data_IF_168014678877
#
_entry.id   IF_168014678877
#
_cell.length_a   1.000
_cell.length_b   1.000
_cell.length_c   1.000
_cell.angle_alpha   90.00
_cell.angle_beta   90.00
_cell.angle_gamma   90.00
#
_symmetry.space_group_name_H-M   'P 1'
#
loop_
_entity.id
_entity.type
_entity.pdbx_description
1 polymer ?
2 non-polymer ?
3 non-polymer ?
4 water ?
#
# COMPACT_ATOMS: atom_id res chain seq x y z
N UNK A 40 14.31 -17.73 12.70
CA UNK A 40 15.50 -18.62 12.92
C UNK A 40 16.72 -18.23 12.08
N UNK A 41 16.45 -17.84 10.82
CA UNK A 41 17.38 -17.10 9.93
C UNK A 41 17.65 -15.72 10.55
N UNK A 42 18.92 -15.31 10.60
CA UNK A 42 19.27 -13.96 11.04
C UNK A 42 19.03 -13.00 9.89
N UNK A 43 18.50 -11.82 10.21
CA UNK A 43 18.22 -10.80 9.20
C UNK A 43 19.10 -9.59 9.50
N UNK A 44 19.98 -9.21 8.58
CA UNK A 44 20.89 -8.08 8.88
C UNK A 44 20.77 -7.00 7.82
N UNK A 45 20.53 -5.75 8.22
CA UNK A 45 20.40 -4.63 7.31
C UNK A 45 21.74 -3.93 7.14
N UNK A 46 22.14 -3.69 5.89
CA UNK A 46 23.32 -2.95 5.47
C UNK A 46 22.84 -1.53 5.08
N UNK A 47 23.24 -0.51 5.85
CA UNK A 47 22.71 0.85 5.73
C UNK A 47 23.82 1.84 5.38
N UNK A 48 23.48 2.87 4.59
CA UNK A 48 24.39 3.98 4.28
C UNK A 48 23.95 4.84 3.10
N UNK A 49 24.84 5.76 2.69
CA UNK A 49 24.61 6.75 1.60
C UNK A 49 24.70 6.21 0.15
N UNK A 50 24.03 6.91 -0.77
CA UNK A 50 24.05 6.57 -2.20
C UNK A 50 25.53 6.50 -2.62
N UNK A 51 25.90 5.41 -3.31
CA UNK A 51 27.29 5.13 -3.70
C UNK A 51 28.35 5.22 -2.58
N UNK A 52 27.99 4.82 -1.37
CA UNK A 52 28.99 4.59 -0.33
C UNK A 52 29.58 3.16 -0.34
N UNK A 53 28.96 2.24 -1.07
CA UNK A 53 29.52 0.88 -1.23
C UNK A 53 28.78 -0.30 -0.60
N UNK A 54 27.47 -0.15 -0.38
CA UNK A 54 26.67 -1.21 0.25
C UNK A 54 26.54 -2.42 -0.66
N UNK A 55 26.58 -2.16 -1.96
CA UNK A 55 26.55 -3.19 -2.99
C UNK A 55 27.94 -3.85 -3.11
N UNK A 56 29.00 -3.04 -3.08
CA UNK A 56 30.40 -3.52 -3.04
C UNK A 56 30.64 -4.50 -1.85
N UNK A 57 30.18 -4.12 -0.66
CA UNK A 57 30.26 -4.94 0.54
C UNK A 57 29.41 -6.21 0.44
N UNK A 58 28.10 -6.01 0.24
CA UNK A 58 27.13 -7.09 0.10
C UNK A 58 27.52 -8.10 -0.99
N UNK A 59 28.10 -7.60 -2.09
CA UNK A 59 28.62 -8.41 -3.19
C UNK A 59 29.84 -9.28 -2.82
N UNK A 60 30.61 -8.83 -1.83
CA UNK A 60 31.75 -9.54 -1.24
C UNK A 60 31.35 -10.56 -0.14
N UNK A 61 30.45 -10.17 0.76
CA UNK A 61 29.95 -11.08 1.81
C UNK A 61 29.22 -12.32 1.27
N UNK A 62 28.39 -12.16 0.24
CA UNK A 62 27.67 -13.32 -0.33
C UNK A 62 28.59 -14.46 -0.82
N UNK A 63 29.82 -14.10 -1.20
CA UNK A 63 30.77 -15.03 -1.83
C UNK A 63 31.75 -15.74 -0.87
N UNK A 64 31.66 -15.40 0.42
CA UNK A 64 32.56 -15.96 1.41
C UNK A 64 31.94 -17.18 1.98
N UNK A 65 30.62 -17.20 2.02
CA UNK A 65 29.92 -18.23 2.76
C UNK A 65 28.70 -18.75 2.03
N UNK A 66 28.57 -20.08 2.04
CA UNK A 66 27.42 -20.80 1.51
C UNK A 66 26.18 -20.30 2.21
N UNK A 67 26.33 -20.01 3.51
CA UNK A 67 25.25 -19.72 4.45
C UNK A 67 24.76 -18.26 4.48
N UNK A 68 25.44 -17.39 3.73
CA UNK A 68 25.05 -16.00 3.63
C UNK A 68 24.47 -15.73 2.24
N UNK A 69 23.32 -15.06 2.18
CA UNK A 69 22.79 -14.55 0.91
C UNK A 69 22.28 -13.10 1.03
N UNK A 70 22.02 -12.51 -0.14
CA UNK A 70 21.85 -11.08 -0.33
C UNK A 70 20.52 -10.66 -1.00
N UNK A 71 19.94 -9.53 -0.57
CA UNK A 71 18.65 -9.08 -1.06
C UNK A 71 18.81 -7.63 -1.52
N UNK A 72 19.27 -7.43 -2.77
CA UNK A 72 19.58 -6.08 -3.15
C UNK A 72 18.29 -5.28 -3.21
N UNK A 73 18.37 -4.02 -2.85
CA UNK A 73 17.19 -3.17 -2.81
C UNK A 73 16.61 -2.92 -4.21
N UNK A 74 15.27 -3.03 -4.36
CA UNK A 74 14.43 -2.55 -5.44
C UNK A 74 14.95 -1.40 -6.27
N UNK A 75 15.21 -0.27 -5.64
CA UNK A 75 15.58 0.95 -6.35
C UNK A 75 16.83 0.79 -7.17
N UNK A 76 17.84 0.15 -6.56
CA UNK A 76 19.12 -0.08 -7.20
C UNK A 76 18.93 -0.76 -8.56
N UNK A 77 18.00 -1.70 -8.61
CA UNK A 77 17.80 -2.46 -9.82
C UNK A 77 17.08 -1.64 -10.88
N UNK A 78 16.38 -0.57 -10.46
CA UNK A 78 15.55 0.24 -11.37
C UNK A 78 16.32 1.13 -12.37
N UNK A 79 17.60 1.38 -12.12
CA UNK A 79 18.42 2.24 -13.02
C UNK A 79 18.58 1.62 -14.40
N UNK A 92 10.58 -7.16 -16.05
CA UNK A 92 9.32 -7.50 -15.39
C UNK A 92 8.45 -6.25 -15.33
N UNK A 93 7.15 -6.40 -15.05
CA UNK A 93 6.27 -5.24 -15.02
C UNK A 93 6.67 -4.27 -13.89
N UNK A 94 7.26 -4.79 -12.82
CA UNK A 94 7.84 -3.93 -11.78
C UNK A 94 9.10 -3.16 -12.28
N UNK A 95 9.80 -3.72 -13.26
CA UNK A 95 10.94 -3.03 -13.91
C UNK A 95 10.55 -1.78 -14.70
N UNK A 96 9.60 -1.95 -15.63
CA UNK A 96 9.02 -0.83 -16.41
C UNK A 96 8.40 0.16 -15.47
N UNK A 97 7.53 -0.33 -14.58
CA UNK A 97 6.95 0.47 -13.52
C UNK A 97 7.99 1.24 -12.74
N UNK A 98 9.09 0.58 -12.43
CA UNK A 98 10.16 1.21 -11.63
C UNK A 98 11.05 2.21 -12.38
N UNK A 99 11.51 1.86 -13.58
CA UNK A 99 12.28 2.81 -14.41
C UNK A 99 11.50 4.11 -14.59
N UNK A 100 10.26 3.97 -15.08
CA UNK A 100 9.35 5.11 -15.29
C UNK A 100 9.20 5.95 -14.05
N UNK A 101 8.56 5.40 -13.02
CA UNK A 101 8.34 6.19 -11.80
C UNK A 101 9.64 6.86 -11.33
N UNK A 102 10.78 6.20 -11.56
CA UNK A 102 12.10 6.78 -11.23
C UNK A 102 12.47 8.05 -12.03
N UNK A 103 12.22 8.04 -13.34
CA UNK A 103 12.60 9.18 -14.17
C UNK A 103 11.57 10.29 -13.94
N UNK A 104 10.30 9.88 -13.84
CA UNK A 104 9.16 10.75 -13.54
C UNK A 104 9.47 11.56 -12.27
N UNK A 105 10.14 10.91 -11.32
CA UNK A 105 10.41 11.55 -10.03
C UNK A 105 11.59 12.51 -10.04
N UNK A 106 12.66 12.12 -10.75
CA UNK A 106 13.77 13.06 -11.09
C UNK A 106 13.31 14.45 -11.59
N UNK A 107 12.41 14.48 -12.58
CA UNK A 107 11.91 15.74 -13.16
C UNK A 107 11.12 16.61 -12.19
N UNK A 108 10.42 15.97 -11.25
CA UNK A 108 9.36 16.63 -10.52
C UNK A 108 9.13 15.91 -9.20
N UNK A 109 10.14 15.95 -8.31
CA UNK A 109 10.01 15.17 -7.08
C UNK A 109 8.71 15.52 -6.38
N UNK A 110 8.32 16.79 -6.41
CA UNK A 110 7.15 17.26 -5.71
C UNK A 110 5.87 16.56 -6.19
N UNK A 111 5.88 16.06 -7.42
CA UNK A 111 4.74 15.34 -8.01
C UNK A 111 4.74 13.80 -7.75
N UNK A 112 5.94 13.21 -7.72
CA UNK A 112 6.12 11.74 -7.72
C UNK A 112 6.75 11.13 -6.45
N UNK A 113 7.06 11.93 -5.44
CA UNK A 113 7.65 11.37 -4.20
C UNK A 113 6.73 10.39 -3.47
N UNK A 114 5.44 10.71 -3.29
CA UNK A 114 4.52 9.79 -2.60
C UNK A 114 4.44 8.52 -3.41
N UNK A 115 4.31 8.66 -4.72
CA UNK A 115 4.11 7.48 -5.54
C UNK A 115 5.37 6.64 -5.54
N UNK A 116 6.49 7.25 -5.92
CA UNK A 116 7.74 6.50 -5.95
C UNK A 116 7.95 5.88 -4.58
N UNK A 117 7.87 6.69 -3.53
CA UNK A 117 8.07 6.18 -2.17
C UNK A 117 7.19 4.97 -1.82
N UNK A 118 5.89 5.04 -2.05
CA UNK A 118 5.04 3.87 -1.74
C UNK A 118 5.47 2.67 -2.61
N UNK A 119 5.95 2.92 -3.80
CA UNK A 119 6.23 1.79 -4.70
C UNK A 119 7.53 1.09 -4.39
N UNK A 120 8.53 1.92 -4.08
CA UNK A 120 9.81 1.45 -3.59
C UNK A 120 9.75 0.54 -2.34
N UNK A 121 8.75 0.73 -1.47
CA UNK A 121 8.76 0.04 -0.16
C UNK A 121 7.86 -1.24 -0.08
N UNK A 122 6.82 -1.23 -0.90
CA UNK A 122 6.03 -2.41 -1.17
C UNK A 122 6.89 -3.44 -1.88
N UNK A 123 7.65 -2.98 -2.86
CA UNK A 123 8.60 -3.80 -3.63
C UNK A 123 9.73 -4.38 -2.76
N UNK A 124 10.04 -3.69 -1.66
CA UNK A 124 11.08 -4.17 -0.76
C UNK A 124 10.46 -5.23 0.16
N UNK A 125 9.31 -4.92 0.76
CA UNK A 125 8.62 -5.85 1.67
C UNK A 125 8.41 -7.21 0.95
N UNK A 126 7.88 -7.13 -0.26
CA UNK A 126 7.80 -8.27 -1.16
C UNK A 126 9.10 -9.03 -1.38
N UNK A 127 10.17 -8.34 -1.81
CA UNK A 127 11.46 -9.01 -2.07
C UNK A 127 12.06 -9.66 -0.84
N UNK A 128 11.89 -9.05 0.32
CA UNK A 128 12.53 -9.54 1.53
C UNK A 128 11.76 -10.76 2.04
N UNK A 129 10.42 -10.69 1.95
CA UNK A 129 9.55 -11.84 2.29
C UNK A 129 9.81 -13.09 1.45
N UNK A 130 10.10 -12.90 0.16
CA UNK A 130 10.32 -14.04 -0.75
C UNK A 130 11.60 -14.78 -0.41
N UNK A 131 12.61 -14.04 0.02
CA UNK A 131 13.91 -14.62 0.33
C UNK A 131 13.87 -15.40 1.63
N UNK A 132 13.21 -14.83 2.62
CA UNK A 132 12.99 -15.40 3.93
C UNK A 132 12.18 -16.72 3.92
N UNK A 133 11.25 -16.83 2.98
CA UNK A 133 10.45 -18.04 2.79
C UNK A 133 10.86 -18.87 1.57
N UNK A 134 11.86 -18.40 0.82
CA UNK A 134 12.42 -19.16 -0.28
C UNK A 134 13.85 -19.58 0.00
N UNK A 135 14.77 -18.63 -0.16
CA UNK A 135 16.23 -18.84 -0.11
C UNK A 135 16.78 -19.54 1.14
N UNK A 136 18.09 -19.82 1.14
CA UNK A 136 18.82 -20.44 2.27
C UNK A 136 18.24 -21.77 2.82
N UNK A 137 17.89 -22.68 1.92
CA UNK A 137 17.14 -23.89 2.29
C UNK A 137 17.71 -24.69 3.47
N UNK A 138 18.87 -25.35 3.31
CA UNK A 138 19.50 -25.99 4.48
C UNK A 138 20.90 -25.48 4.84
N UNK A 139 20.95 -24.20 5.19
CA UNK A 139 22.13 -23.59 5.80
C UNK A 139 22.08 -23.98 7.26
N UNK A 140 23.26 -24.08 7.87
CA UNK A 140 23.37 -24.43 9.28
C UNK A 140 23.45 -23.18 10.16
N UNK A 141 24.01 -22.11 9.60
CA UNK A 141 24.11 -20.82 10.31
C UNK A 141 23.69 -19.69 9.37
N UNK A 142 22.38 -19.35 9.36
CA UNK A 142 21.72 -18.67 8.25
C UNK A 142 21.61 -17.16 8.46
N UNK A 143 22.16 -16.38 7.53
CA UNK A 143 22.19 -14.92 7.67
C UNK A 143 21.63 -14.29 6.41
N UNK A 144 20.60 -13.48 6.56
CA UNK A 144 20.14 -12.74 5.41
C UNK A 144 20.49 -11.25 5.54
N UNK A 145 21.35 -10.80 4.64
CA UNK A 145 21.74 -9.41 4.62
C UNK A 145 20.82 -8.66 3.68
N UNK A 146 20.09 -7.69 4.21
CA UNK A 146 19.27 -6.78 3.40
C UNK A 146 20.08 -5.55 2.93
N UNK A 147 19.95 -5.18 1.66
CA UNK A 147 20.40 -3.89 1.17
C UNK A 147 19.37 -2.86 1.62
N UNK A 148 19.69 -2.16 2.71
CA UNK A 148 18.73 -1.29 3.37
C UNK A 148 17.51 -2.07 3.91
N UNK A 149 16.50 -1.34 4.36
CA UNK A 149 15.35 -1.82 5.09
C UNK A 149 14.20 -0.81 4.96
N UNK A 150 13.07 -1.12 5.61
CA UNK A 150 11.88 -0.33 5.41
C UNK A 150 11.89 0.85 6.34
N UNK A 151 12.93 0.93 7.16
CA UNK A 151 13.26 2.15 7.90
C UNK A 151 14.14 3.11 7.09
N UNK A 152 15.05 2.59 6.28
CA UNK A 152 15.77 3.39 5.25
C UNK A 152 14.82 4.22 4.41
N UNK A 153 13.84 3.51 3.86
CA UNK A 153 12.76 4.03 3.03
C UNK A 153 12.06 5.24 3.64
N UNK A 154 11.56 5.03 4.86
CA UNK A 154 10.71 5.97 5.54
C UNK A 154 11.51 7.01 6.31
N UNK A 155 12.46 6.56 7.11
CA UNK A 155 13.08 7.46 8.07
C UNK A 155 14.33 8.14 7.52
N UNK A 156 14.71 7.76 6.30
CA UNK A 156 15.81 8.40 5.59
C UNK A 156 15.27 9.07 4.35
N UNK A 157 14.72 8.28 3.43
CA UNK A 157 14.22 8.82 2.17
C UNK A 157 12.83 9.53 2.20
N UNK A 158 11.84 8.96 2.87
CA UNK A 158 10.53 9.61 2.96
C UNK A 158 10.64 10.90 3.76
N UNK A 159 11.37 10.88 4.86
CA UNK A 159 11.59 12.08 5.66
C UNK A 159 12.30 13.22 4.94
N UNK A 160 13.35 12.90 4.20
CA UNK A 160 14.09 13.92 3.46
C UNK A 160 13.22 14.59 2.39
N UNK A 161 12.41 13.78 1.70
CA UNK A 161 11.56 14.30 0.64
C UNK A 161 10.39 15.13 1.18
N UNK A 162 9.72 14.67 2.23
CA UNK A 162 8.75 15.48 2.95
C UNK A 162 9.36 16.80 3.43
N UNK A 163 10.55 16.72 4.02
CA UNK A 163 11.24 17.89 4.58
C UNK A 163 11.92 18.84 3.58
N UNK A 164 11.97 18.47 2.31
CA UNK A 164 12.39 19.40 1.27
C UNK A 164 11.22 19.71 0.33
N UNK A 165 10.00 19.48 0.83
CA UNK A 165 8.75 19.91 0.18
C UNK A 165 8.48 19.29 -1.19
N UNK A 166 8.88 18.03 -1.34
CA UNK A 166 8.48 17.25 -2.49
C UNK A 166 7.26 16.41 -2.13
N UNK A 167 7.04 16.22 -0.84
CA UNK A 167 5.79 15.66 -0.34
C UNK A 167 5.12 16.70 0.53
N UNK A 168 3.79 16.79 0.44
CA UNK A 168 3.05 17.72 1.26
C UNK A 168 2.56 16.99 2.51
N UNK A 169 1.96 17.75 3.42
CA UNK A 169 1.69 17.26 4.76
C UNK A 169 0.83 16.00 4.71
N UNK A 170 -0.21 16.05 3.88
CA UNK A 170 -1.17 14.96 3.72
C UNK A 170 -0.46 13.72 3.10
N UNK A 171 0.43 13.97 2.14
CA UNK A 171 1.19 12.89 1.48
C UNK A 171 1.99 12.09 2.49
N UNK A 172 2.67 12.78 3.39
CA UNK A 172 3.60 12.19 4.34
C UNK A 172 2.87 11.48 5.48
N UNK A 173 1.72 12.00 5.86
CA UNK A 173 0.89 11.42 6.92
C UNK A 173 0.14 10.15 6.45
N UNK A 174 -0.24 10.11 5.16
CA UNK A 174 -0.81 8.90 4.54
C UNK A 174 0.29 7.83 4.42
N UNK A 175 1.47 8.27 3.98
CA UNK A 175 2.59 7.39 3.84
C UNK A 175 2.87 6.67 5.17
N UNK A 176 2.98 7.47 6.23
CA UNK A 176 3.30 6.91 7.53
C UNK A 176 2.22 5.95 8.01
N UNK A 177 0.97 6.28 7.70
CA UNK A 177 -0.18 5.44 8.02
C UNK A 177 -0.12 4.13 7.25
N UNK A 178 0.13 4.20 5.94
CA UNK A 178 0.26 2.99 5.16
C UNK A 178 1.46 2.16 5.62
N UNK A 179 2.58 2.85 5.88
CA UNK A 179 3.85 2.18 6.19
C UNK A 179 3.75 1.33 7.47
N UNK A 180 3.12 1.88 8.50
CA UNK A 180 2.87 1.12 9.72
C UNK A 180 2.18 -0.18 9.41
N UNK A 181 1.15 -0.08 8.57
CA UNK A 181 0.20 -1.17 8.30
C UNK A 181 0.68 -2.20 7.29
N UNK A 182 1.48 -1.76 6.32
CA UNK A 182 2.04 -2.65 5.35
C UNK A 182 3.03 -3.59 6.02
N UNK A 183 3.73 -3.08 7.03
CA UNK A 183 4.66 -3.87 7.81
C UNK A 183 4.02 -4.84 8.78
N UNK A 184 2.91 -4.42 9.38
CA UNK A 184 2.31 -5.23 10.45
C UNK A 184 1.28 -6.30 9.99
N UNK A 185 0.75 -6.16 8.77
CA UNK A 185 -0.08 -7.24 8.16
C UNK A 185 0.83 -8.20 7.47
N UNK A 186 1.82 -7.64 6.76
CA UNK A 186 2.62 -8.38 5.81
C UNK A 186 4.11 -8.46 6.18
N UNK A 187 4.60 -7.51 6.98
CA UNK A 187 6.05 -7.39 7.19
C UNK A 187 6.63 -7.81 8.54
N UNK A 188 5.82 -8.48 9.37
CA UNK A 188 6.25 -8.92 10.71
C UNK A 188 7.57 -9.71 10.74
N UNK A 189 7.61 -10.84 10.03
CA UNK A 189 8.81 -11.66 9.96
C UNK A 189 9.95 -11.03 9.12
N UNK A 190 10.00 -9.70 9.06
CA UNK A 190 11.16 -9.02 8.50
C UNK A 190 11.94 -8.31 9.60
N UNK A 191 11.41 -8.39 10.82
CA UNK A 191 12.05 -7.87 12.02
C UNK A 191 13.57 -8.15 12.03
N UNK A 192 14.37 -7.11 12.23
CA UNK A 192 15.82 -7.23 12.17
C UNK A 192 16.39 -7.78 13.46
N UNK A 193 17.54 -8.45 13.37
CA UNK A 193 18.33 -8.81 14.54
C UNK A 193 19.56 -7.86 14.69
N UNK A 194 19.92 -7.17 13.61
CA UNK A 194 20.93 -6.10 13.67
C UNK A 194 21.10 -5.27 12.40
N UNK A 195 21.79 -4.15 12.54
CA UNK A 195 22.10 -3.24 11.44
C UNK A 195 23.63 -3.12 11.29
N UNK A 196 24.15 -3.21 10.08
CA UNK A 196 25.55 -2.89 9.85
C UNK A 196 25.58 -1.63 9.05
N UNK A 197 26.24 -0.62 9.62
CA UNK A 197 26.16 0.73 9.10
C UNK A 197 27.46 1.07 8.43
N UNK A 198 27.46 1.19 7.12
CA UNK A 198 28.66 1.70 6.50
C UNK A 198 28.64 3.24 6.71
N UNK A 199 29.44 3.72 7.65
CA UNK A 199 29.59 5.13 7.96
C UNK A 199 30.74 5.75 7.18
N UNK A 200 30.42 6.73 6.35
CA UNK A 200 31.39 7.40 5.50
C UNK A 200 31.09 8.88 5.46
N UNK A 201 32.14 9.71 5.33
CA UNK A 201 31.90 11.13 5.07
C UNK A 201 31.18 11.34 3.71
N UNK A 202 30.29 12.37 3.64
CA UNK A 202 29.46 12.75 2.48
C UNK A 202 30.15 12.99 1.15
N UNK A 203 31.47 13.23 1.14
CA UNK A 203 32.21 13.57 -0.11
C UNK A 203 32.55 12.36 -1.01
N UNK A 204 32.90 11.24 -0.38
CA UNK A 204 33.29 9.98 -1.07
C UNK A 204 32.27 9.55 -2.15
N UNK A 205 31.00 9.74 -1.83
CA UNK A 205 29.92 9.24 -2.64
C UNK A 205 29.82 9.87 -4.05
N UNK A 206 29.94 11.20 -4.16
CA UNK A 206 29.77 11.85 -5.47
C UNK A 206 30.76 11.26 -6.48
N UNK A 207 32.04 11.28 -6.13
CA UNK A 207 33.08 10.56 -6.87
C UNK A 207 32.58 9.19 -7.37
N UNK A 208 31.99 8.42 -6.46
CA UNK A 208 31.57 7.05 -6.75
C UNK A 208 30.38 6.94 -7.73
N UNK A 209 29.45 7.90 -7.65
CA UNK A 209 28.41 8.08 -8.69
C UNK A 209 29.02 8.34 -10.09
N UNK A 210 30.16 9.07 -10.14
CA UNK A 210 30.91 9.24 -11.40
C UNK A 210 31.55 7.90 -11.80
N UNK A 211 31.91 7.10 -10.80
CA UNK A 211 32.42 5.74 -11.02
C UNK A 211 31.29 4.77 -11.33
N UNK A 212 30.13 4.96 -10.68
CA UNK A 212 28.98 4.09 -10.95
C UNK A 212 28.39 4.44 -12.33
N UNK A 213 28.89 5.53 -12.91
CA UNK A 213 28.59 5.92 -14.29
C UNK A 213 27.19 6.47 -14.51
N UNK A 214 26.29 6.15 -13.59
CA UNK A 214 24.85 6.45 -13.73
C UNK A 214 24.64 7.90 -14.20
N UNK A 215 24.12 8.02 -15.42
CA UNK A 215 24.13 9.30 -16.09
C UNK A 215 23.03 10.21 -15.61
N UNK A 216 21.84 9.65 -15.34
CA UNK A 216 20.74 10.48 -14.83
C UNK A 216 20.89 10.87 -13.36
N UNK A 217 22.04 10.52 -12.78
CA UNK A 217 22.50 11.12 -11.53
C UNK A 217 23.91 11.67 -11.73
N UNK A 218 24.25 11.94 -12.99
CA UNK A 218 25.61 12.38 -13.35
C UNK A 218 26.15 13.40 -12.34
N UNK A 219 25.43 14.50 -12.20
CA UNK A 219 25.80 15.51 -11.22
C UNK A 219 24.77 15.65 -10.12
N UNK A 220 24.03 14.56 -9.85
CA UNK A 220 23.13 14.52 -8.70
C UNK A 220 23.79 15.31 -7.59
N UNK A 221 23.08 16.33 -7.10
CA UNK A 221 23.69 17.40 -6.28
C UNK A 221 24.59 16.88 -5.18
N UNK A 222 25.60 17.66 -4.81
CA UNK A 222 26.35 17.40 -3.59
C UNK A 222 25.41 17.60 -2.40
N UNK A 223 24.94 18.82 -2.20
CA UNK A 223 24.05 19.17 -1.08
C UNK A 223 23.03 18.09 -0.63
N UNK A 224 22.47 17.36 -1.60
CA UNK A 224 21.59 16.19 -1.32
C UNK A 224 22.30 15.10 -0.49
N UNK A 225 23.50 14.70 -0.90
CA UNK A 225 24.27 13.64 -0.18
C UNK A 225 24.48 14.09 1.24
N UNK A 226 24.68 15.38 1.40
CA UNK A 226 25.01 15.93 2.69
C UNK A 226 23.80 15.84 3.60
N UNK A 227 22.61 16.00 3.02
CA UNK A 227 21.34 15.88 3.74
C UNK A 227 21.17 14.42 4.15
N UNK A 228 21.19 13.51 3.17
CA UNK A 228 21.07 12.09 3.47
C UNK A 228 22.06 11.75 4.56
N UNK A 229 23.25 12.34 4.49
CA UNK A 229 24.24 12.03 5.52
C UNK A 229 23.89 12.34 6.98
N UNK A 230 23.20 13.45 7.30
CA UNK A 230 22.90 13.74 8.73
C UNK A 230 21.81 12.89 9.41
N UNK A 231 20.93 12.25 8.64
CA UNK A 231 19.87 11.42 9.23
C UNK A 231 20.37 10.00 9.62
N UNK A 232 21.44 9.51 8.98
CA UNK A 232 22.02 8.22 9.38
C UNK A 232 22.62 8.36 10.78
N UNK A 233 23.50 9.34 10.97
CA UNK A 233 24.06 9.68 12.31
C UNK A 233 23.03 9.69 13.45
N UNK A 234 21.92 10.37 13.25
CA UNK A 234 20.91 10.52 14.29
C UNK A 234 20.28 9.19 14.61
N UNK A 235 20.04 8.43 13.55
CA UNK A 235 19.36 7.16 13.63
C UNK A 235 20.26 6.10 14.26
N UNK A 236 21.47 6.00 13.73
CA UNK A 236 22.33 4.86 13.94
C UNK A 236 23.56 5.15 14.81
N UNK A 237 23.82 6.42 15.10
CA UNK A 237 25.01 6.80 15.87
C UNK A 237 24.73 7.35 17.26
N UNK A 238 23.56 7.99 17.43
CA UNK A 238 23.13 8.68 18.66
C UNK A 238 21.81 8.12 19.23
N UNK A 239 20.89 7.77 18.33
CA UNK A 239 19.56 7.24 18.69
C UNK A 239 18.55 8.33 19.12
N UNK A 240 18.82 9.56 18.67
CA UNK A 240 17.83 10.68 18.61
C UNK A 240 16.47 10.27 17.94
N UNK A 241 16.56 9.67 16.75
CA UNK A 241 15.43 9.36 15.89
C UNK A 241 14.72 8.10 16.37
N UNK A 242 13.91 8.24 17.43
CA UNK A 242 13.00 7.20 17.92
C UNK A 242 11.87 7.07 16.92
N UNK A 243 11.37 5.85 16.74
CA UNK A 243 10.54 5.52 15.56
C UNK A 243 9.22 4.85 15.95
N UNK A 244 8.38 4.63 14.95
CA UNK A 244 7.08 3.98 15.17
C UNK A 244 7.23 2.48 15.48
N UNK A 245 8.41 2.06 15.98
CA UNK A 245 8.76 0.60 16.07
C UNK A 245 9.56 0.19 17.32
N UNK A 246 8.89 -0.59 18.18
CA UNK A 246 9.33 -0.88 19.56
C UNK A 246 10.66 -1.62 19.73
N UNK A 247 10.81 -2.75 19.04
CA UNK A 247 12.03 -3.57 19.18
C UNK A 247 13.34 -2.91 18.71
N UNK A 248 13.21 -1.88 17.87
CA UNK A 248 14.37 -1.28 17.21
C UNK A 248 15.28 -0.55 18.18
N UNK A 249 14.71 -0.06 19.28
CA UNK A 249 15.46 0.69 20.31
C UNK A 249 16.57 -0.17 20.85
N UNK A 250 16.21 -1.37 21.31
CA UNK A 250 17.20 -2.36 21.72
C UNK A 250 17.53 -3.33 20.56
N UNK A 251 18.09 -2.79 19.48
CA UNK A 251 18.67 -3.62 18.42
C UNK A 251 20.14 -3.25 18.12
N UNK A 252 21.01 -4.27 18.12
CA UNK A 252 22.44 -4.06 18.00
C UNK A 252 22.81 -3.48 16.63
N UNK A 253 23.85 -2.68 16.60
CA UNK A 253 24.22 -1.95 15.42
C UNK A 253 25.70 -2.03 15.34
N UNK A 254 26.19 -2.50 14.20
CA UNK A 254 27.62 -2.49 13.94
C UNK A 254 27.90 -1.34 13.01
N UNK A 255 28.92 -0.57 13.35
CA UNK A 255 29.31 0.60 12.63
C UNK A 255 30.72 0.45 12.10
N UNK A 256 30.84 0.64 10.79
CA UNK A 256 32.09 0.50 10.05
C UNK A 256 32.36 1.84 9.37
N UNK A 257 33.48 2.47 9.73
CA UNK A 257 33.95 3.65 9.02
C UNK A 257 34.62 3.09 7.78
N UNK A 258 34.07 3.42 6.62
CA UNK A 258 34.52 2.88 5.33
C UNK A 258 34.98 3.99 4.37
N UNK A 259 35.62 4.99 4.96
CA UNK A 259 36.25 6.00 4.16
C UNK A 259 37.45 5.39 3.45
N UNK A 260 38.38 4.79 4.21
CA UNK A 260 39.50 4.05 3.61
C UNK A 260 38.98 2.98 2.66
N UNK A 261 39.24 3.15 1.36
CA UNK A 261 38.81 2.17 0.33
C UNK A 261 39.14 0.72 0.76
N UNK A 262 38.36 -0.26 0.31
CA UNK A 262 38.45 -1.62 0.85
C UNK A 262 38.17 -2.80 -0.10
N UNK A 263 37.76 -2.53 -1.34
CA UNK A 263 37.38 -3.59 -2.33
C UNK A 263 38.40 -4.73 -2.61
N UNK A 264 39.61 -4.58 -2.08
CA UNK A 264 40.66 -5.58 -2.17
C UNK A 264 41.26 -5.77 -0.77
N UNK A 265 40.69 -5.07 0.20
CA UNK A 265 41.17 -5.08 1.59
C UNK A 265 40.00 -5.03 2.58
N UNK A 266 39.18 -6.09 2.56
CA UNK A 266 37.93 -6.09 3.29
C UNK A 266 37.92 -7.00 4.48
N UNK A 267 39.09 -7.55 4.79
CA UNK A 267 39.23 -8.58 5.79
C UNK A 267 39.11 -8.09 7.23
N UNK A 268 39.59 -6.89 7.53
CA UNK A 268 39.32 -6.33 8.86
C UNK A 268 37.82 -6.07 9.01
N UNK A 269 37.24 -5.50 7.96
CA UNK A 269 35.79 -5.21 7.92
C UNK A 269 34.93 -6.47 7.98
N UNK A 270 35.44 -7.55 7.41
CA UNK A 270 34.73 -8.84 7.40
C UNK A 270 34.92 -9.54 8.74
N UNK A 271 36.06 -9.31 9.38
CA UNK A 271 36.30 -9.78 10.76
C UNK A 271 35.32 -9.15 11.73
N UNK A 272 35.00 -7.86 11.53
CA UNK A 272 34.10 -7.15 12.45
C UNK A 272 32.68 -7.72 12.44
N UNK A 273 32.19 -8.04 11.24
CA UNK A 273 30.88 -8.67 11.00
C UNK A 273 30.68 -10.04 11.72
N UNK A 274 31.64 -10.96 11.53
CA UNK A 274 31.65 -12.24 12.24
C UNK A 274 31.59 -12.11 13.75
N UNK A 275 32.41 -11.22 14.32
CA UNK A 275 32.29 -10.82 15.74
C UNK A 275 30.85 -10.36 16.06
N UNK A 276 30.32 -9.43 15.25
CA UNK A 276 28.94 -8.89 15.42
C UNK A 276 27.88 -10.00 15.37
N UNK A 277 28.02 -10.93 14.43
CA UNK A 277 27.06 -12.04 14.28
C UNK A 277 26.99 -12.99 15.48
N UNK A 278 28.11 -13.12 16.21
CA UNK A 278 28.20 -14.03 17.35
C UNK A 278 27.51 -13.48 18.61
N UNK A 279 27.63 -12.17 18.85
CA UNK A 279 26.84 -11.48 19.86
C UNK A 279 25.34 -11.57 19.57
N UNK A 280 24.98 -12.31 18.53
CA UNK A 280 23.58 -12.53 18.18
C UNK A 280 23.34 -14.03 18.15
N UNK B 40 -16.35 -18.02 9.95
CA UNK B 40 -17.70 -18.62 10.05
C UNK B 40 -18.74 -17.51 9.84
N UNK B 41 -18.24 -16.29 9.60
CA UNK B 41 -19.05 -15.15 9.22
C UNK B 41 -19.14 -15.15 7.68
N UNK B 42 -20.36 -14.99 7.16
CA UNK B 42 -20.57 -14.84 5.71
C UNK B 42 -20.33 -13.38 5.32
N UNK B 43 -19.61 -13.15 4.24
CA UNK B 43 -19.27 -11.79 3.78
C UNK B 43 -20.03 -11.54 2.50
N UNK B 44 -20.79 -10.44 2.44
CA UNK B 44 -21.64 -10.11 1.31
C UNK B 44 -21.36 -8.66 1.04
N UNK B 45 -20.92 -8.35 -0.17
CA UNK B 45 -20.73 -6.95 -0.52
C UNK B 45 -22.04 -6.40 -1.10
N UNK B 46 -22.41 -5.19 -0.74
CA UNK B 46 -23.53 -4.50 -1.39
C UNK B 46 -22.96 -3.47 -2.40
N UNK B 47 -23.24 -3.68 -3.69
CA UNK B 47 -22.69 -2.86 -4.77
C UNK B 47 -23.81 -2.04 -5.37
N UNK B 48 -23.45 -0.94 -6.02
CA UNK B 48 -24.42 -0.02 -6.59
C UNK B 48 -23.90 1.41 -6.76
N UNK B 49 -24.20 1.96 -7.93
CA UNK B 49 -23.77 3.31 -8.29
C UNK B 49 -23.99 4.33 -7.16
N UNK B 50 -23.13 5.34 -7.11
CA UNK B 50 -23.28 6.45 -6.18
C UNK B 50 -24.78 6.74 -6.03
N UNK B 51 -25.23 6.92 -4.77
CA UNK B 51 -26.64 7.23 -4.46
C UNK B 51 -27.73 6.16 -4.77
N UNK B 52 -27.32 4.96 -5.19
CA UNK B 52 -28.25 3.82 -5.37
C UNK B 52 -29.19 3.52 -4.19
N UNK B 53 -28.74 3.77 -2.96
CA UNK B 53 -29.50 3.41 -1.75
C UNK B 53 -28.84 2.48 -0.76
N UNK B 54 -27.53 2.23 -0.95
CA UNK B 54 -26.73 1.32 -0.13
C UNK B 54 -26.65 1.64 1.37
N UNK B 55 -26.14 2.82 1.73
CA UNK B 55 -26.01 3.15 3.15
C UNK B 55 -27.34 3.05 3.89
N UNK B 56 -28.42 3.17 3.12
CA UNK B 56 -29.77 3.14 3.66
C UNK B 56 -30.26 1.72 3.84
N UNK B 57 -30.06 0.91 2.81
CA UNK B 57 -30.45 -0.47 2.82
C UNK B 57 -29.63 -1.28 3.83
N UNK B 58 -28.36 -0.93 3.96
CA UNK B 58 -27.46 -1.67 4.82
C UNK B 58 -27.78 -1.35 6.27
N UNK B 59 -28.26 -0.13 6.50
CA UNK B 59 -28.68 0.30 7.83
C UNK B 59 -30.01 -0.33 8.26
N UNK B 60 -31.03 -0.23 7.40
CA UNK B 60 -32.27 -1.01 7.52
C UNK B 60 -31.99 -2.46 7.93
N UNK B 61 -31.10 -3.11 7.18
CA UNK B 61 -30.77 -4.52 7.42
C UNK B 61 -30.11 -4.77 8.78
N UNK B 62 -29.28 -3.82 9.24
CA UNK B 62 -28.64 -3.91 10.56
C UNK B 62 -29.68 -4.07 11.69
N UNK B 63 -30.78 -3.32 11.61
CA UNK B 63 -31.83 -3.32 12.64
C UNK B 63 -32.59 -4.64 12.74
N UNK B 64 -32.43 -5.53 11.75
CA UNK B 64 -33.34 -6.68 11.60
C UNK B 64 -32.78 -8.00 12.08
N UNK B 65 -31.61 -7.99 12.72
CA UNK B 65 -31.04 -9.22 13.30
C UNK B 65 -29.77 -8.96 14.09
N UNK B 66 -29.53 -9.85 15.04
CA UNK B 66 -28.36 -9.81 15.92
C UNK B 66 -27.21 -10.57 15.29
N UNK B 67 -27.52 -11.36 14.27
CA UNK B 67 -26.51 -12.08 13.49
C UNK B 67 -25.99 -11.16 12.37
N UNK B 68 -26.61 -10.00 12.24
CA UNK B 68 -26.37 -9.11 11.10
C UNK B 68 -25.57 -7.87 11.51
N UNK B 69 -24.40 -7.68 10.90
CA UNK B 69 -23.63 -6.48 11.13
C UNK B 69 -23.17 -5.91 9.78
N UNK B 70 -23.08 -4.57 9.70
CA UNK B 70 -22.51 -3.80 8.54
C UNK B 70 -21.01 -3.36 8.68
N UNK B 71 -20.27 -3.20 7.57
CA UNK B 71 -19.07 -2.32 7.57
C UNK B 71 -19.30 -1.08 6.66
N UNK B 72 -19.42 0.13 7.24
CA UNK B 72 -19.72 1.30 6.39
C UNK B 72 -18.52 1.68 5.46
N UNK B 73 -18.81 2.43 4.41
CA UNK B 73 -17.73 2.88 3.49
C UNK B 73 -16.90 4.00 4.12
N UNK B 74 -15.58 3.84 4.22
CA UNK B 74 -14.76 4.91 4.85
C UNK B 74 -14.77 6.25 4.11
N UNK B 75 -14.71 6.25 2.79
CA UNK B 75 -14.75 7.54 2.10
C UNK B 75 -16.12 8.20 2.28
N UNK B 76 -17.11 7.42 2.69
CA UNK B 76 -18.37 8.00 3.19
C UNK B 76 -18.19 8.55 4.60
N UNK B 77 -17.30 7.94 5.38
CA UNK B 77 -16.94 8.49 6.70
C UNK B 77 -16.22 9.81 6.51
N UNK B 78 -15.27 9.84 5.57
CA UNK B 78 -14.58 11.08 5.22
C UNK B 78 -15.58 12.08 4.67
N UNK B 79 -16.52 11.57 3.86
CA UNK B 79 -17.41 12.36 3.00
C UNK B 79 -18.27 13.37 3.78
N UNK B 92 -9.40 12.37 14.66
CA UNK B 92 -9.20 11.01 14.13
C UNK B 92 -8.24 11.01 12.91
N UNK B 93 -7.18 10.22 12.98
CA UNK B 93 -6.07 10.29 12.00
C UNK B 93 -6.49 10.03 10.55
N UNK B 94 -7.23 8.94 10.32
CA UNK B 94 -7.79 8.64 8.99
C UNK B 94 -8.79 9.71 8.45
N UNK B 95 -9.72 10.20 9.27
CA UNK B 95 -10.70 11.24 8.81
C UNK B 95 -10.03 12.54 8.34
N UNK B 96 -8.99 12.95 9.07
CA UNK B 96 -8.30 14.21 8.78
C UNK B 96 -7.57 14.09 7.47
N UNK B 97 -7.10 12.87 7.15
CA UNK B 97 -6.39 12.57 5.92
C UNK B 97 -7.31 12.33 4.73
N UNK B 98 -8.33 11.49 4.90
CA UNK B 98 -9.30 11.27 3.81
C UNK B 98 -10.05 12.56 3.48
N UNK B 99 -10.40 13.25 4.57
CA UNK B 99 -10.88 14.63 4.55
C UNK B 99 -10.08 15.51 3.60
N UNK B 100 -8.75 15.51 3.75
CA UNK B 100 -7.92 16.33 2.85
C UNK B 100 -7.85 15.84 1.39
N UNK B 101 -7.61 14.54 1.17
CA UNK B 101 -7.46 13.97 -0.18
C UNK B 101 -8.74 13.98 -1.05
N UNK B 102 -9.87 13.75 -0.42
CA UNK B 102 -11.14 13.81 -1.12
C UNK B 102 -11.40 15.24 -1.60
N UNK B 103 -11.10 16.25 -0.76
CA UNK B 103 -11.21 17.65 -1.16
C UNK B 103 -10.30 17.94 -2.37
N UNK B 104 -9.06 17.44 -2.32
CA UNK B 104 -8.12 17.60 -3.44
C UNK B 104 -8.55 16.78 -4.64
N UNK B 105 -9.09 15.59 -4.37
CA UNK B 105 -9.73 14.76 -5.39
C UNK B 105 -10.67 15.64 -6.24
N UNK B 106 -11.52 16.42 -5.57
CA UNK B 106 -12.42 17.38 -6.25
C UNK B 106 -11.67 18.53 -6.89
N UNK B 107 -10.87 19.24 -6.09
CA UNK B 107 -10.12 20.39 -6.58
C UNK B 107 -9.19 20.04 -7.74
N UNK B 108 -8.44 18.92 -7.64
CA UNK B 108 -7.58 18.48 -8.77
C UNK B 108 -7.39 16.96 -8.91
N UNK B 109 -8.27 16.32 -9.69
CA UNK B 109 -8.33 14.85 -9.80
C UNK B 109 -7.15 14.14 -10.51
N UNK B 110 -6.45 14.80 -11.42
CA UNK B 110 -5.38 14.09 -12.12
C UNK B 110 -4.07 14.12 -11.35
N UNK B 111 -3.97 14.99 -10.35
CA UNK B 111 -2.86 14.99 -9.41
C UNK B 111 -3.10 14.00 -8.25
N UNK B 112 -4.35 13.67 -7.95
CA UNK B 112 -4.69 13.10 -6.64
C UNK B 112 -5.33 11.74 -6.60
N UNK B 113 -5.80 11.26 -7.74
CA UNK B 113 -6.52 10.00 -7.90
C UNK B 113 -5.75 8.77 -7.41
N UNK B 114 -4.50 8.60 -7.82
CA UNK B 114 -3.69 7.46 -7.33
C UNK B 114 -3.70 7.45 -5.79
N UNK B 115 -3.27 8.57 -5.21
CA UNK B 115 -3.15 8.77 -3.79
C UNK B 115 -4.46 8.43 -3.07
N UNK B 116 -5.57 8.85 -3.69
CA UNK B 116 -6.90 8.68 -3.12
C UNK B 116 -7.37 7.22 -3.21
N UNK B 117 -7.21 6.55 -4.35
CA UNK B 117 -7.58 5.12 -4.49
C UNK B 117 -6.82 4.16 -3.58
N UNK B 118 -5.52 4.39 -3.48
CA UNK B 118 -4.66 3.65 -2.53
C UNK B 118 -5.12 3.82 -1.05
N UNK B 119 -5.23 5.04 -0.54
CA UNK B 119 -5.72 5.21 0.83
C UNK B 119 -7.14 4.63 1.04
N UNK B 120 -8.05 4.92 0.12
CA UNK B 120 -9.45 4.43 0.22
C UNK B 120 -9.48 2.94 0.42
N UNK B 121 -8.78 2.24 -0.46
CA UNK B 121 -8.66 0.80 -0.35
C UNK B 121 -8.00 0.45 1.01
N UNK B 122 -6.83 0.97 1.30
CA UNK B 122 -6.20 0.64 2.60
C UNK B 122 -7.18 0.76 3.76
N UNK B 123 -7.97 1.84 3.78
CA UNK B 123 -8.91 2.15 4.88
C UNK B 123 -10.07 1.16 4.90
N UNK B 124 -10.57 0.81 3.71
CA UNK B 124 -11.57 -0.26 3.56
C UNK B 124 -11.11 -1.57 4.17
N UNK B 125 -9.92 -2.04 3.76
CA UNK B 125 -9.37 -3.31 4.23
C UNK B 125 -9.22 -3.23 5.75
N UNK B 126 -8.56 -2.17 6.21
CA UNK B 126 -8.44 -1.94 7.64
C UNK B 126 -9.82 -2.00 8.34
N UNK B 127 -10.82 -1.33 7.78
CA UNK B 127 -12.11 -1.23 8.47
C UNK B 127 -12.88 -2.56 8.50
N UNK B 128 -12.80 -3.30 7.41
CA UNK B 128 -13.45 -4.61 7.31
C UNK B 128 -12.80 -5.67 8.25
N UNK B 129 -11.47 -5.66 8.38
CA UNK B 129 -10.78 -6.57 9.35
C UNK B 129 -11.20 -6.28 10.81
N UNK B 130 -11.29 -5.01 11.15
CA UNK B 130 -11.75 -4.57 12.46
C UNK B 130 -13.16 -5.09 12.81
N UNK B 131 -13.96 -5.34 11.79
CA UNK B 131 -15.31 -5.84 11.96
C UNK B 131 -15.42 -7.33 12.26
N UNK B 132 -14.54 -8.13 11.66
CA UNK B 132 -14.43 -9.58 11.92
C UNK B 132 -14.05 -9.92 13.37
N UNK B 133 -13.27 -9.03 13.99
CA UNK B 133 -12.84 -9.16 15.38
C UNK B 133 -13.94 -8.67 16.32
N UNK B 134 -14.23 -7.37 16.22
CA UNK B 134 -15.22 -6.69 17.06
C UNK B 134 -16.63 -7.27 17.14
N UNK B 135 -17.04 -8.06 16.16
CA UNK B 135 -18.41 -8.62 16.13
C UNK B 135 -18.50 -10.14 15.86
N UNK B 136 -19.70 -10.69 16.07
CA UNK B 136 -20.11 -12.03 15.58
C UNK B 136 -19.27 -13.23 16.02
N UNK B 137 -18.55 -13.07 17.13
CA UNK B 137 -17.81 -14.17 17.72
C UNK B 137 -18.79 -15.20 18.29
N UNK B 138 -19.91 -14.73 18.82
CA UNK B 138 -20.87 -15.60 19.48
C UNK B 138 -22.00 -16.11 18.58
N UNK B 139 -22.49 -15.25 17.68
CA UNK B 139 -23.81 -15.41 17.03
C UNK B 139 -24.08 -16.69 16.25
N UNK B 140 -25.35 -16.96 15.97
CA UNK B 140 -25.76 -18.24 15.39
C UNK B 140 -25.46 -18.35 13.89
N UNK B 141 -26.10 -17.50 13.09
CA UNK B 141 -25.78 -17.39 11.65
C UNK B 141 -25.21 -15.99 11.30
N UNK B 142 -23.97 -15.65 11.77
CA UNK B 142 -23.42 -14.28 11.68
C UNK B 142 -23.36 -13.76 10.25
N UNK B 143 -23.82 -12.53 10.02
CA UNK B 143 -23.59 -11.92 8.69
C UNK B 143 -23.16 -10.47 8.83
N UNK B 144 -22.13 -10.13 8.07
CA UNK B 144 -21.56 -8.80 7.97
C UNK B 144 -21.77 -8.33 6.54
N UNK B 145 -22.38 -7.15 6.42
CA UNK B 145 -22.69 -6.54 5.15
C UNK B 145 -21.68 -5.43 4.88
N UNK B 146 -20.72 -5.72 4.01
CA UNK B 146 -19.72 -4.74 3.58
C UNK B 146 -20.37 -3.66 2.70
N UNK B 147 -20.26 -2.39 3.06
CA UNK B 147 -20.69 -1.36 2.11
C UNK B 147 -19.64 -1.06 1.04
N UNK B 148 -19.90 -1.52 -0.18
CA UNK B 148 -18.93 -1.64 -1.28
C UNK B 148 -17.72 -2.53 -0.90
N UNK B 149 -16.89 -2.88 -1.88
CA UNK B 149 -15.78 -3.82 -1.69
C UNK B 149 -14.42 -3.32 -2.24
N UNK B 150 -13.36 -4.11 -2.00
CA UNK B 150 -12.07 -3.88 -2.60
C UNK B 150 -12.20 -4.04 -4.10
N UNK B 151 -13.18 -4.82 -4.54
CA UNK B 151 -13.40 -5.04 -5.97
C UNK B 151 -14.11 -3.90 -6.69
N UNK B 152 -14.99 -3.18 -6.01
CA UNK B 152 -15.46 -1.93 -6.60
C UNK B 152 -14.42 -0.78 -6.51
N UNK B 153 -13.47 -0.91 -5.60
CA UNK B 153 -12.36 0.06 -5.54
C UNK B 153 -11.54 0.06 -6.83
N UNK B 154 -11.23 -1.14 -7.33
CA UNK B 154 -10.42 -1.35 -8.53
C UNK B 154 -11.18 -1.29 -9.88
N UNK B 155 -12.35 -1.92 -9.98
CA UNK B 155 -12.98 -2.22 -11.27
C UNK B 155 -14.10 -1.28 -11.64
N UNK B 156 -14.44 -0.40 -10.72
CA UNK B 156 -15.40 0.62 -11.02
C UNK B 156 -14.64 1.92 -10.93
N UNK B 157 -14.26 2.32 -9.73
CA UNK B 157 -13.85 3.71 -9.51
C UNK B 157 -12.46 4.12 -10.02
N UNK B 158 -11.49 3.21 -9.92
CA UNK B 158 -10.09 3.51 -10.14
C UNK B 158 -9.88 3.36 -11.63
N UNK B 159 -10.34 2.21 -12.15
CA UNK B 159 -10.57 1.95 -13.57
C UNK B 159 -11.22 3.16 -14.24
N UNK B 160 -12.39 3.56 -13.75
CA UNK B 160 -13.04 4.76 -14.27
C UNK B 160 -12.07 5.94 -14.37
N UNK B 161 -11.31 6.14 -13.30
CA UNK B 161 -10.41 7.28 -13.21
C UNK B 161 -9.32 7.12 -14.25
N UNK B 162 -8.77 5.90 -14.39
CA UNK B 162 -7.83 5.64 -15.47
C UNK B 162 -8.44 5.98 -16.87
N UNK B 163 -9.57 5.38 -17.20
CA UNK B 163 -10.26 5.62 -18.49
C UNK B 163 -10.55 7.13 -18.71
N UNK B 164 -10.88 7.85 -17.66
CA UNK B 164 -11.03 9.30 -17.76
C UNK B 164 -9.70 10.05 -17.71
N UNK B 165 -8.61 9.28 -17.81
CA UNK B 165 -7.24 9.77 -17.86
C UNK B 165 -6.77 10.47 -16.60
N UNK B 166 -7.35 10.10 -15.47
CA UNK B 166 -6.91 10.68 -14.20
C UNK B 166 -5.73 9.91 -13.63
N UNK B 167 -5.44 8.75 -14.20
CA UNK B 167 -4.23 7.99 -13.85
C UNK B 167 -3.61 7.58 -15.15
N UNK B 168 -2.31 7.87 -15.33
CA UNK B 168 -1.56 7.41 -16.48
C UNK B 168 -1.31 5.91 -16.28
N UNK B 169 -0.69 5.25 -17.26
CA UNK B 169 -0.53 3.78 -17.16
C UNK B 169 0.35 3.26 -16.02
N UNK B 170 1.29 4.08 -15.56
CA UNK B 170 2.28 3.64 -14.56
C UNK B 170 1.54 3.68 -13.24
N UNK B 171 0.74 4.72 -13.05
CA UNK B 171 -0.04 4.86 -11.83
C UNK B 171 -1.02 3.72 -11.72
N UNK B 172 -1.66 3.40 -12.84
CA UNK B 172 -2.64 2.32 -12.98
C UNK B 172 -1.99 0.95 -12.80
N UNK B 173 -0.86 0.67 -13.44
CA UNK B 173 -0.21 -0.62 -13.21
C UNK B 173 0.45 -0.74 -11.83
N UNK B 174 0.82 0.41 -11.23
CA UNK B 174 1.31 0.43 -9.85
C UNK B 174 0.16 0.16 -8.88
N UNK B 175 -0.98 0.84 -9.06
CA UNK B 175 -2.15 0.56 -8.24
C UNK B 175 -2.54 -0.89 -8.36
N UNK B 176 -2.41 -1.44 -9.57
CA UNK B 176 -2.94 -2.78 -9.80
C UNK B 176 -2.08 -3.83 -9.13
N UNK B 177 -0.77 -3.71 -9.34
CA UNK B 177 0.24 -4.44 -8.57
C UNK B 177 -0.06 -4.40 -7.05
N UNK B 178 0.04 -3.20 -6.48
CA UNK B 178 -0.39 -2.82 -5.12
C UNK B 178 -1.65 -3.60 -4.65
N UNK B 179 -2.72 -3.57 -5.45
CA UNK B 179 -4.00 -4.24 -5.16
C UNK B 179 -3.87 -5.76 -5.27
N UNK B 180 -3.22 -6.22 -6.34
CA UNK B 180 -3.12 -7.63 -6.66
C UNK B 180 -2.33 -8.41 -5.62
N UNK B 181 -1.24 -7.81 -5.16
CA UNK B 181 -0.33 -8.46 -4.22
C UNK B 181 -0.96 -8.54 -2.81
N UNK B 182 -1.27 -7.36 -2.26
CA UNK B 182 -1.98 -7.18 -0.99
C UNK B 182 -3.12 -8.16 -0.71
N UNK B 183 -4.06 -8.29 -1.65
CA UNK B 183 -5.23 -9.14 -1.42
C UNK B 183 -5.02 -10.62 -1.74
N UNK B 184 -3.84 -10.95 -2.26
CA UNK B 184 -3.46 -12.34 -2.49
C UNK B 184 -2.82 -12.89 -1.23
N UNK B 185 -2.41 -11.99 -0.35
CA UNK B 185 -1.90 -12.35 0.97
C UNK B 185 -3.03 -12.90 1.82
N UNK B 186 -4.19 -12.26 1.71
CA UNK B 186 -5.36 -12.62 2.51
C UNK B 186 -6.19 -13.67 1.82
N UNK B 188 -8.48 -15.50 1.45
CA UNK B 188 -9.80 -16.01 1.81
C UNK B 188 -10.53 -15.13 2.85
N UNK B 189 -9.74 -14.37 3.61
CA UNK B 189 -10.22 -13.61 4.75
C UNK B 189 -11.35 -12.65 4.42
N UNK B 190 -11.09 -11.61 3.62
CA UNK B 190 -12.14 -10.64 3.29
C UNK B 190 -12.96 -11.13 2.06
N UNK B 191 -12.49 -12.20 1.45
CA UNK B 191 -13.16 -12.79 0.30
C UNK B 191 -14.68 -12.99 0.47
N UNK B 192 -15.43 -12.58 -0.56
CA UNK B 192 -16.88 -12.41 -0.47
C UNK B 192 -17.67 -13.70 -0.62
N UNK B 193 -18.49 -14.02 0.38
CA UNK B 193 -19.41 -15.15 0.29
C UNK B 193 -20.56 -14.90 -0.71
N UNK B 194 -20.81 -13.64 -1.05
CA UNK B 194 -21.87 -13.28 -2.01
C UNK B 194 -21.96 -11.78 -2.27
N UNK B 195 -22.74 -11.40 -3.28
CA UNK B 195 -22.92 -9.99 -3.62
C UNK B 195 -24.38 -9.66 -3.85
N UNK B 196 -24.76 -8.45 -3.44
CA UNK B 196 -26.07 -7.92 -3.71
C UNK B 196 -25.89 -6.64 -4.52
N UNK B 197 -26.36 -6.66 -5.78
CA UNK B 197 -26.31 -5.51 -6.64
C UNK B 197 -27.53 -4.61 -6.47
N UNK B 198 -27.30 -3.41 -5.99
CA UNK B 198 -28.44 -2.52 -5.78
C UNK B 198 -28.51 -1.57 -6.97
N UNK B 199 -29.36 -1.96 -7.92
CA UNK B 199 -29.47 -1.39 -9.24
C UNK B 199 -30.39 -0.16 -9.27
N UNK B 200 -29.87 0.97 -9.76
CA UNK B 200 -30.65 2.21 -9.84
C UNK B 200 -30.20 3.09 -10.99
N UNK B 201 -31.08 3.31 -11.96
CA UNK B 201 -30.78 4.18 -13.11
C UNK B 201 -30.01 5.45 -12.70
N UNK B 202 -29.18 6.00 -13.61
CA UNK B 202 -28.65 7.33 -13.37
C UNK B 202 -29.79 8.35 -13.34
N UNK B 203 -30.86 8.06 -14.10
CA UNK B 203 -32.12 8.78 -13.99
C UNK B 203 -32.54 8.74 -12.52
N UNK B 204 -32.67 7.52 -11.99
CA UNK B 204 -32.95 7.33 -10.55
C UNK B 204 -31.82 7.94 -9.76
N UNK B 205 -30.58 7.60 -10.13
CA UNK B 205 -29.41 7.97 -9.34
C UNK B 205 -29.07 9.46 -9.33
N UNK B 206 -29.38 10.20 -10.39
CA UNK B 206 -29.31 11.65 -10.27
C UNK B 206 -30.49 12.17 -9.44
N UNK B 207 -31.70 11.66 -9.71
CA UNK B 207 -32.91 12.06 -8.98
C UNK B 207 -32.73 11.91 -7.47
N UNK B 208 -31.89 10.94 -7.06
CA UNK B 208 -31.60 10.68 -5.63
C UNK B 208 -30.47 11.51 -5.05
N UNK B 209 -29.52 11.94 -5.90
CA UNK B 209 -28.29 12.62 -5.45
C UNK B 209 -28.58 13.95 -4.72
N UNK B 210 -29.55 14.69 -5.25
CA UNK B 210 -29.93 16.01 -4.72
C UNK B 210 -30.15 16.07 -3.20
N UNK B 211 -30.94 15.15 -2.69
CA UNK B 211 -31.51 15.33 -1.35
C UNK B 211 -30.56 15.32 -0.12
N UNK B 212 -29.52 14.46 -0.14
CA UNK B 212 -28.68 14.12 1.04
C UNK B 212 -28.06 15.23 1.99
N UNK B 213 -27.71 16.40 1.45
CA UNK B 213 -27.18 17.50 2.26
C UNK B 213 -25.67 17.47 2.50
N UNK B 214 -24.90 17.61 1.42
CA UNK B 214 -23.43 17.60 1.48
C UNK B 214 -22.81 18.64 0.53
N UNK B 215 -22.25 19.70 1.11
CA UNK B 215 -21.60 20.78 0.35
C UNK B 215 -20.66 20.30 -0.77
N UNK B 216 -19.94 19.20 -0.52
CA UNK B 216 -18.86 18.77 -1.42
C UNK B 216 -19.32 18.02 -2.69
N UNK B 217 -20.51 17.44 -2.66
CA UNK B 217 -20.95 16.52 -3.73
C UNK B 217 -21.93 17.09 -4.78
N UNK B 218 -22.58 18.20 -4.44
CA UNK B 218 -23.75 18.70 -5.21
C UNK B 218 -23.56 18.72 -6.74
N UNK B 219 -22.35 19.07 -7.19
CA UNK B 219 -21.95 18.94 -8.59
C UNK B 219 -21.34 17.59 -8.99
N UNK B 220 -22.13 16.77 -9.68
CA UNK B 220 -21.70 15.49 -10.29
C UNK B 220 -22.55 15.23 -11.57
N UNK B 221 -21.89 15.09 -12.74
CA UNK B 221 -22.64 14.91 -14.00
C UNK B 221 -23.42 13.60 -14.05
N UNK B 222 -24.28 13.46 -15.05
CA UNK B 222 -25.03 12.24 -15.30
C UNK B 222 -24.20 11.26 -16.14
N UNK B 223 -23.56 11.78 -17.20
CA UNK B 223 -22.64 10.99 -18.03
C UNK B 223 -21.64 10.21 -17.19
N UNK B 224 -21.16 10.84 -16.10
CA UNK B 224 -20.30 10.14 -15.16
C UNK B 224 -21.01 8.84 -14.72
N UNK B 225 -22.19 8.98 -14.17
CA UNK B 225 -22.96 7.84 -13.67
C UNK B 225 -23.21 6.78 -14.74
N UNK B 226 -23.30 7.21 -16.00
CA UNK B 226 -23.46 6.27 -17.10
C UNK B 226 -22.22 5.45 -17.37
N UNK B 227 -21.05 5.95 -16.93
CA UNK B 227 -19.83 5.13 -17.00
C UNK B 227 -19.78 4.10 -15.87
N UNK B 228 -20.18 4.54 -14.67
CA UNK B 228 -20.18 3.69 -13.47
C UNK B 228 -21.27 2.66 -13.57
N UNK B 229 -22.47 3.12 -13.93
CA UNK B 229 -23.60 2.22 -14.14
C UNK B 229 -23.17 1.18 -15.15
N UNK B 230 -22.57 1.64 -16.26
CA UNK B 230 -22.10 0.73 -17.29
C UNK B 230 -21.08 -0.22 -16.69
N UNK B 231 -20.15 0.34 -15.93
CA UNK B 231 -19.11 -0.42 -15.24
C UNK B 231 -19.75 -1.39 -14.24
N UNK B 232 -20.84 -0.95 -13.62
CA UNK B 232 -21.60 -1.79 -12.69
C UNK B 232 -22.43 -2.87 -13.42
N UNK B 233 -23.09 -2.51 -14.52
CA UNK B 233 -23.88 -3.49 -15.28
C UNK B 233 -23.02 -4.58 -15.89
N UNK B 234 -21.87 -4.19 -16.45
CA UNK B 234 -20.98 -5.15 -17.06
C UNK B 234 -20.40 -6.17 -16.06
N UNK B 235 -19.99 -5.71 -14.88
CA UNK B 235 -19.42 -6.61 -13.87
C UNK B 235 -20.50 -7.48 -13.20
N UNK B 236 -21.61 -6.86 -12.79
CA UNK B 236 -22.61 -7.55 -11.92
C UNK B 236 -23.84 -8.15 -12.61
N UNK B 237 -24.31 -7.52 -13.70
CA UNK B 237 -25.43 -8.08 -14.44
C UNK B 237 -25.03 -8.79 -15.73
N UNK B 238 -24.65 -8.02 -16.76
CA UNK B 238 -24.23 -8.60 -18.04
C UNK B 238 -23.10 -9.61 -17.83
N UNK B 239 -22.39 -9.46 -16.69
CA UNK B 239 -21.41 -10.44 -16.14
C UNK B 239 -20.18 -10.73 -16.99
N UNK B 240 -19.77 -9.77 -17.80
CA UNK B 240 -18.64 -9.95 -18.74
C UNK B 240 -17.25 -9.68 -18.14
N UNK B 241 -17.19 -8.74 -17.21
CA UNK B 241 -15.94 -8.12 -16.79
C UNK B 241 -14.90 -9.13 -16.28
N UNK B 242 -13.71 -9.02 -16.87
CA UNK B 242 -12.54 -9.79 -16.49
C UNK B 242 -11.93 -9.14 -15.24
N UNK B 243 -11.32 -9.97 -14.39
CA UNK B 243 -10.75 -9.56 -13.11
C UNK B 243 -9.69 -10.61 -12.92
N UNK B 244 -8.72 -10.34 -12.06
CA UNK B 244 -7.63 -11.28 -11.91
C UNK B 244 -7.87 -12.23 -10.76
N UNK B 245 -8.94 -11.96 -10.00
CA UNK B 245 -9.40 -12.82 -8.92
C UNK B 245 -10.50 -13.73 -9.46
N UNK B 246 -10.14 -14.97 -9.75
CA UNK B 246 -10.97 -15.89 -10.53
C UNK B 246 -12.38 -16.18 -9.95
N UNK B 247 -12.49 -16.22 -8.62
CA UNK B 247 -13.75 -16.61 -7.98
C UNK B 247 -14.88 -15.58 -8.19
N UNK B 248 -14.50 -14.37 -8.61
CA UNK B 248 -15.45 -13.33 -9.00
C UNK B 248 -16.20 -13.66 -10.28
N UNK B 249 -15.80 -14.76 -10.95
CA UNK B 249 -16.55 -15.29 -12.09
C UNK B 249 -17.61 -16.29 -11.62
N UNK B 250 -17.66 -16.55 -10.32
CA UNK B 250 -18.55 -17.57 -9.78
C UNK B 250 -19.12 -17.28 -8.38
N UNK B 251 -18.98 -16.04 -7.90
CA UNK B 251 -19.60 -15.66 -6.63
C UNK B 251 -21.11 -15.43 -6.84
N UNK B 252 -21.94 -15.99 -5.94
CA UNK B 252 -23.38 -15.79 -6.05
C UNK B 252 -23.75 -14.31 -6.06
N UNK B 253 -24.47 -13.87 -7.10
CA UNK B 253 -24.96 -12.47 -7.18
C UNK B 253 -26.47 -12.34 -7.10
N UNK B 254 -26.95 -11.24 -6.49
CA UNK B 254 -28.37 -10.95 -6.42
C UNK B 254 -28.67 -9.52 -6.86
N UNK B 255 -29.44 -9.35 -7.94
CA UNK B 255 -29.75 -8.00 -8.39
C UNK B 255 -31.12 -7.56 -7.95
N UNK B 256 -31.17 -6.47 -7.19
CA UNK B 256 -32.40 -5.90 -6.65
C UNK B 256 -32.66 -4.50 -7.21
N UNK B 257 -33.80 -4.37 -7.87
CA UNK B 257 -34.25 -3.11 -8.43
C UNK B 257 -34.52 -2.11 -7.32
N UNK B 258 -33.61 -1.17 -7.07
CA UNK B 258 -33.85 -0.22 -5.95
C UNK B 258 -34.44 1.13 -6.40
N UNK B 259 -35.23 1.06 -7.47
CA UNK B 259 -35.82 2.23 -8.09
C UNK B 259 -36.87 3.01 -7.27
N UNK B 260 -37.94 2.31 -6.85
CA UNK B 260 -38.91 2.87 -5.91
C UNK B 260 -38.20 3.23 -4.58
N UNK B 261 -38.58 4.36 -3.99
CA UNK B 261 -38.25 4.68 -2.61
C UNK B 261 -38.62 3.46 -1.74
N UNK B 262 -37.63 2.81 -1.16
CA UNK B 262 -37.87 1.62 -0.38
C UNK B 262 -37.82 1.93 1.13
N UNK B 263 -37.79 3.21 1.48
CA UNK B 263 -37.66 3.66 2.86
C UNK B 263 -38.94 3.41 3.68
N UNK B 264 -40.09 3.62 3.03
CA UNK B 264 -41.37 3.39 3.69
C UNK B 264 -41.98 2.02 3.32
N UNK B 265 -41.25 1.24 2.52
CA UNK B 265 -41.71 -0.10 2.12
C UNK B 265 -40.56 -1.00 1.63
N UNK B 266 -40.08 -1.91 2.46
CA UNK B 266 -38.91 -2.74 2.07
C UNK B 266 -38.97 -4.26 2.25
N UNK B 267 -40.08 -4.77 2.74
CA UNK B 267 -40.15 -6.18 3.10
C UNK B 267 -39.78 -7.15 1.98
N UNK B 268 -40.17 -6.79 0.76
CA UNK B 268 -39.99 -7.66 -0.41
C UNK B 268 -38.49 -7.87 -0.74
N UNK B 269 -37.75 -6.76 -0.65
CA UNK B 269 -36.30 -6.74 -0.80
C UNK B 269 -35.71 -7.73 0.21
N UNK B 270 -36.00 -7.48 1.49
CA UNK B 270 -35.48 -8.30 2.59
C UNK B 270 -35.76 -9.81 2.46
N UNK B 271 -36.95 -10.16 1.97
CA UNK B 271 -37.27 -11.56 1.70
C UNK B 271 -36.31 -12.20 0.72
N UNK B 272 -36.03 -11.53 -0.40
CA UNK B 272 -35.02 -11.98 -1.37
C UNK B 272 -33.63 -11.92 -0.75
N UNK B 273 -33.32 -10.84 -0.05
CA UNK B 273 -32.13 -10.85 0.80
C UNK B 273 -32.08 -12.11 1.68
N UNK B 274 -33.12 -12.35 2.50
CA UNK B 274 -33.13 -13.56 3.35
C UNK B 274 -33.12 -14.85 2.57
N UNK B 275 -33.85 -14.87 1.46
CA UNK B 275 -33.94 -16.06 0.61
C UNK B 275 -32.61 -16.32 -0.12
N UNK B 276 -31.95 -15.24 -0.52
CA UNK B 276 -30.62 -15.32 -1.12
C UNK B 276 -29.62 -15.94 -0.12
N UNK B 277 -29.60 -15.43 1.11
CA UNK B 277 -28.64 -15.90 2.14
C UNK B 277 -28.77 -17.37 2.52
N UNK B 278 -29.99 -17.90 2.47
CA UNK B 278 -30.26 -19.30 2.82
C UNK B 278 -29.70 -20.28 1.77
N UNK B 279 -29.00 -19.75 0.75
CA UNK B 279 -28.45 -20.53 -0.36
C UNK B 279 -26.91 -20.60 -0.43
N UNK B 280 -26.23 -19.73 0.30
CA UNK B 280 -24.79 -19.54 0.06
C UNK B 280 -23.92 -20.66 0.63
#
# INVERSE_FOLDING_TARGET
MGSSHHHHHHSSGLVPRGSHMATPPKRSSPSFSASSEGTRIKKISIEGNIAAGKSTFVNILKQLSEDWEVVPEPVARWSNVQSTQDEFEELTMEQKNGGNVLQMMYEKPERWSFTFQTYACLSRIRAQLASLNGKLKDAEKPVLFFERSVYSDRYIFASNLYESESMNETEWTIYQDWHDWMNNQFGQSLELDGIIYLQATPETCLHRIYLRGRNEEQGIPLEYLEKLHYKHESWLLHRTLKTNFDYLQEVPILTLDVNEDFKDKYESLVEKVKEFLSTL
MGSSHHHHHHSSGLVPRGSHMATPPKRSSPSFSASSEGTRIKKISIEGNIAAGKSTFVNILKQLSEDWEVVPEPVARWSNVQSTQDEFEELTMEQKNGGNVLQMMYEKPERWSFTFQTYACLSRIRAQLASLNGKLKDAEKPVLFFERSVYSDRYIFASNLYESESMNETEWTIYQDWHDWMNNQFGQSLELDGIIYLQATPETCLHRIYLRGRNEEQGIPLEYLEKLHYKHESWLLHRTLKTNFDYLQEVPILTLDVNEDFKDKYESLVEKVKEFLSTL
#
